data_IF_408464014898
#
_entry.id   IF_408464014898
#
_cell.length_a   1.000
_cell.length_b   1.000
_cell.length_c   1.000
_cell.angle_alpha   90.00
_cell.angle_beta   90.00
_cell.angle_gamma   90.00
#
_symmetry.space_group_name_H-M   'P 1'
#
loop_
_entity.id
_entity.type
_entity.pdbx_description
1 polymer ?
#
# COMPACT_ATOMS: atom_id res chain seq x y z
N UNK A 1 -7.62 -9.90 18.86
CA UNK A 1 -6.60 -12.08 18.87
C UNK A 1 -5.17 -11.66 19.29
N UNK A 2 -5.02 -12.81 20.51
CA UNK A 2 -3.42 -12.37 20.69
C UNK A 2 -2.70 -12.74 19.95
N UNK A 3 -1.38 -12.14 20.03
CA UNK A 3 -0.68 -12.37 18.51
C UNK A 3 0.08 -13.75 18.75
N UNK A 4 -0.01 -14.53 17.36
CA UNK A 4 0.54 -15.59 17.28
C UNK A 4 1.68 -15.69 17.76
N UNK A 5 1.72 -17.08 18.05
CA UNK A 5 2.99 -17.76 18.41
C UNK A 5 3.90 -17.99 17.72
N UNK A 6 5.24 -17.47 17.99
CA UNK A 6 6.50 -17.49 16.83
C UNK A 6 6.23 -18.87 15.87
N UNK A 7 5.58 -19.67 16.59
CA UNK A 7 5.51 -21.63 16.00
C UNK A 7 4.36 -21.22 14.85
N UNK A 8 3.53 -20.81 14.85
CA UNK A 8 2.30 -20.41 13.60
C UNK A 8 2.40 -19.69 12.90
N UNK A 9 3.70 -18.30 13.14
CA UNK A 9 4.02 -17.60 11.87
C UNK A 9 4.85 -18.21 11.17
N UNK A 10 5.65 -19.09 11.64
CA UNK A 10 6.43 -19.92 10.83
C UNK A 10 5.79 -21.26 10.19
N UNK A 11 4.80 -21.67 10.65
CA UNK A 11 3.95 -22.39 9.47
C UNK A 11 3.16 -22.04 8.93
N UNK A 12 2.64 -20.54 8.90
CA UNK A 12 1.41 -19.73 7.65
C UNK A 12 3.21 -19.57 6.86
N UNK A 13 4.19 -19.08 6.87
CA UNK A 13 5.00 -19.14 5.94
C UNK A 13 5.61 -20.04 5.31
N UNK A 14 5.19 -20.98 5.65
CA UNK A 14 5.44 -22.16 4.99
C UNK A 14 4.37 -22.68 3.49
N UNK A 15 3.14 -22.21 4.08
CA UNK A 15 1.65 -21.94 3.41
C UNK A 15 1.75 -20.83 2.29
N UNK A 16 2.75 -20.16 2.75
CA UNK A 16 2.71 -19.04 1.29
C UNK A 16 2.75 -19.30 -0.35
N UNK A 17 1.74 -18.93 -0.74
CA UNK A 17 1.90 -18.94 -2.64
C UNK A 17 2.42 -17.92 -3.38
N UNK A 18 2.62 -16.90 -3.10
CA UNK A 18 3.01 -15.47 -4.11
C UNK A 18 4.14 -16.03 -4.60
N UNK A 19 3.80 -16.08 -6.21
CA UNK A 19 5.18 -16.48 -6.99
C UNK A 19 5.63 -15.01 -7.99
N UNK A 20 7.01 -15.04 -7.38
CA UNK A 20 7.59 -13.66 -7.60
C UNK A 20 8.06 -13.68 -9.22
N UNK A 21 8.30 -15.16 -9.93
CA UNK A 21 8.34 -14.86 -11.58
C UNK A 21 6.95 -14.55 -12.22
N UNK A 22 5.84 -14.87 -11.39
CA UNK A 22 4.41 -15.08 -12.38
C UNK A 22 4.35 -13.04 -12.18
N UNK A 23 4.48 -12.53 -11.51
CA UNK A 23 4.98 -11.45 -10.96
C UNK A 23 5.40 -10.22 -11.49
N UNK A 24 7.04 -10.89 -11.97
CA UNK A 24 7.75 -10.29 -12.72
C UNK A 24 7.31 -10.73 -14.27
N UNK A 25 6.93 -11.49 -14.44
CA UNK A 25 6.42 -11.72 -16.01
C UNK A 25 5.21 -10.75 -16.50
N UNK A 26 4.31 -10.25 -15.31
CA UNK A 26 3.23 -9.65 -15.66
C UNK A 26 3.99 -8.01 -15.51
N UNK A 27 5.35 -7.67 -14.89
CA UNK A 27 6.13 -6.62 -15.61
C UNK A 27 6.06 -6.43 -17.03
N UNK A 28 6.54 -7.56 -17.67
CA UNK A 28 6.58 -7.12 -18.49
C UNK A 28 5.85 -7.21 -19.46
N UNK A 29 4.54 -8.04 -19.39
CA UNK A 29 3.04 -7.75 -19.68
C UNK A 29 2.61 -6.34 -20.07
N UNK A 30 2.71 -5.49 -18.99
CA UNK A 30 2.25 -4.41 -18.49
C UNK A 30 3.24 -3.06 -19.63
N UNK A 31 4.58 -3.33 -19.43
CA UNK A 31 5.41 -2.55 -20.47
C UNK A 31 5.07 -2.98 -22.14
N UNK A 32 4.51 -3.95 -22.23
CA UNK A 32 4.60 -4.68 -23.91
C UNK A 32 3.29 -3.88 -24.73
N UNK A 33 2.37 -3.31 -23.09
CA UNK A 33 1.13 -2.19 -23.56
C UNK A 33 1.72 -0.98 -24.30
N UNK A 34 2.85 -0.52 -23.77
CA UNK A 34 3.70 0.76 -24.37
C UNK A 34 3.30 1.81 -22.54
N UNK A 35 4.00 2.77 -23.17
CA UNK A 35 3.37 3.67 -21.60
C UNK A 35 2.10 3.97 -21.45
N UNK A 36 2.11 3.64 -20.23
CA UNK A 36 0.73 3.85 -20.10
C UNK A 36 0.40 5.41 -18.97
N UNK A 37 0.61 6.32 -20.14
CA UNK A 37 -0.17 7.68 -19.81
C UNK A 37 -1.13 8.06 -19.58
N UNK A 38 -1.65 8.96 -18.78
CA UNK A 38 -3.51 8.95 -18.33
C UNK A 38 -3.99 9.27 -19.81
N UNK A 39 -5.04 8.43 -20.44
CA UNK A 39 -5.82 8.59 -21.42
C UNK A 39 -5.18 8.08 -22.39
N UNK A 40 -4.32 7.05 -22.74
CA UNK A 40 -3.92 6.38 -23.44
C UNK A 40 -4.42 5.19 -23.34
N UNK A 41 -4.35 4.86 -24.76
CA UNK A 41 -4.73 3.38 -25.08
C UNK A 41 -3.98 2.54 -24.33
N UNK A 42 -2.56 2.14 -24.16
CA UNK A 42 -2.13 1.32 -23.04
C UNK A 42 -2.26 1.65 -21.60
N UNK A 43 -3.02 2.81 -21.30
CA UNK A 43 -3.97 2.91 -19.73
C UNK A 43 -4.78 2.12 -19.86
N UNK A 44 -5.43 2.08 -20.93
CA UNK A 44 -6.70 1.45 -21.08
C UNK A 44 -6.55 0.11 -20.92
N UNK A 45 -6.17 -0.29 -22.07
CA UNK A 45 -5.35 -2.00 -21.78
C UNK A 45 -4.73 -2.69 -20.91
N UNK A 46 -4.24 -2.11 -19.71
CA UNK A 46 -3.82 -2.41 -18.85
C UNK A 46 -4.83 -2.67 -18.18
N UNK A 47 -5.61 -1.67 -17.64
CA UNK A 47 -7.15 -1.76 -16.90
C UNK A 47 -7.88 -2.94 -17.65
N UNK A 48 -8.32 -3.26 -18.90
CA UNK A 48 -8.59 -3.81 -19.09
C UNK A 48 -8.52 -5.59 -19.05
N UNK A 49 -7.04 -5.40 -19.53
CA UNK A 49 -5.84 -6.76 -18.93
C UNK A 49 -6.30 -7.55 -17.31
N UNK A 50 -6.36 -6.14 -16.67
CA UNK A 50 -5.96 -7.08 -15.11
C UNK A 50 -7.51 -7.40 -14.77
N UNK A 51 -8.33 -6.31 -14.86
CA UNK A 51 -10.04 -7.07 -14.92
C UNK A 51 -10.44 -8.33 -15.53
N UNK A 52 -9.93 -8.73 -16.66
CA UNK A 52 -10.40 -9.72 -17.32
C UNK A 52 -9.20 -10.63 -16.95
N UNK A 53 -8.42 -11.42 -16.78
CA UNK A 53 -6.91 -11.73 -16.17
C UNK A 53 -7.88 -11.99 -14.17
N UNK A 54 -8.42 -11.10 -13.12
CA UNK A 54 -8.76 -11.04 -12.34
C UNK A 54 -10.40 -11.02 -12.20
N UNK A 55 -11.13 -11.72 -12.40
CA UNK A 55 -12.27 -11.48 -12.50
C UNK A 55 -13.24 -12.10 -11.03
N UNK A 56 -12.30 -12.24 -10.21
CA UNK A 56 -12.86 -12.63 -8.82
C UNK A 56 -13.59 -11.33 -8.23
N UNK A 57 -12.64 -10.39 -8.92
CA UNK A 57 -13.05 -9.17 -7.52
C UNK A 57 -14.29 -8.44 -8.51
N UNK A 58 -15.32 -7.59 -7.83
CA UNK A 58 -15.94 -6.45 -8.50
C UNK A 58 -15.23 -5.58 -9.11
N UNK A 59 -15.15 -4.98 -9.95
CA UNK A 59 -14.38 -3.96 -10.97
C UNK A 59 -15.40 -3.04 -11.29
N UNK A 60 -14.58 -1.74 -10.81
CA UNK A 60 -15.36 -0.26 -10.78
C UNK A 60 -13.94 0.72 -11.62
N UNK A 61 -14.52 1.41 -13.32
CA UNK A 61 -13.78 2.08 -13.53
C UNK A 61 -14.13 3.52 -13.07
N UNK A 62 -13.65 4.57 -12.29
CA UNK A 62 -13.23 5.84 -11.73
C UNK A 62 -12.97 6.99 -12.57
N UNK A 63 -13.26 7.58 -13.13
CA UNK A 63 -12.99 8.70 -14.48
C UNK A 63 -13.09 9.94 -13.65
N UNK A 64 -11.39 11.07 -13.98
CA UNK A 64 -11.47 11.96 -13.54
C UNK A 64 -10.83 12.78 -14.27
N UNK A 65 -11.15 14.00 -14.79
CA UNK A 65 -10.30 15.14 -15.23
C UNK A 65 -9.74 16.06 -14.09
N UNK A 66 -8.49 16.18 -14.27
CA UNK A 66 -7.71 17.24 -13.17
C UNK A 66 -6.34 17.12 -14.21
N UNK A 67 -6.27 19.17 -13.29
CA UNK A 67 -4.87 19.49 -14.03
C UNK A 67 -5.08 19.51 -15.83
N UNK A 68 -5.50 19.08 -16.49
CA UNK A 68 -5.24 18.64 -18.12
C UNK A 68 -4.97 17.16 -18.28
N UNK A 69 -5.26 16.54 -17.06
CA UNK A 69 -5.61 14.70 -17.66
C UNK A 69 -6.54 14.64 -17.39
N UNK A 70 -6.99 13.48 -18.37
CA UNK A 70 -8.16 12.15 -18.45
C UNK A 70 -7.72 10.99 -17.65
N UNK A 71 -8.15 10.90 -16.40
CA UNK A 71 -7.22 9.92 -15.65
C UNK A 71 -8.46 8.71 -15.28
N UNK A 72 -8.46 7.83 -15.01
CA UNK A 72 -9.25 6.98 -15.02
C UNK A 72 -8.83 5.72 -13.57
N UNK A 73 -9.14 5.86 -12.43
CA UNK A 73 -8.76 4.71 -11.18
C UNK A 73 -9.41 3.61 -11.71
N UNK A 74 -8.64 2.75 -11.65
CA UNK A 74 -9.69 1.38 -11.28
C UNK A 74 -9.31 0.27 -9.89
N UNK A 75 -10.82 0.51 -9.38
CA UNK A 75 -11.36 -0.59 -8.24
C UNK A 75 -11.73 -1.57 -8.04
N UNK A 76 -11.09 -2.48 -7.17
CA UNK A 76 -11.80 -4.01 -7.52
C UNK A 76 -12.05 -4.32 -6.06
N UNK A 77 -13.04 -4.78 -5.42
CA UNK A 77 -13.43 -4.91 -4.19
C UNK A 77 -14.13 -6.52 -4.53
N UNK A 78 -13.50 -7.31 -2.97
CA UNK A 78 -13.66 -8.78 -3.02
C UNK A 78 -14.01 -8.94 -1.05
N UNK A 79 -15.45 -9.41 -1.09
CA UNK A 79 -15.75 -9.55 -0.07
C UNK A 79 -16.08 -11.07 -0.01
N UNK A 80 -15.09 -11.60 0.84
CA UNK A 80 -14.83 -13.06 1.26
C UNK A 80 -16.56 -13.48 1.67
N UNK A 81 -16.70 -15.22 1.33
CA UNK A 81 -17.50 -15.82 2.00
C UNK A 81 -17.75 -15.53 3.71
N UNK A 82 -16.59 -15.58 4.42
CA UNK A 82 -16.08 -15.37 6.04
C UNK A 82 -16.41 -14.37 6.39
N UNK A 83 -16.01 -12.90 5.45
CA UNK A 83 -16.15 -11.87 6.12
C UNK A 83 -17.20 -11.04 6.61
N UNK A 84 -17.49 -10.46 7.27
CA UNK A 84 -19.01 -9.70 7.61
C UNK A 84 -19.28 -8.53 6.82
N UNK A 85 -20.45 -8.56 6.43
CA UNK A 85 -20.80 -7.53 5.39
C UNK A 85 -20.49 -6.47 5.60
N UNK A 86 -20.15 -5.42 6.77
CA UNK A 86 -19.62 -4.17 7.44
C UNK A 86 -18.58 -4.27 7.68
N UNK A 87 -17.82 -5.55 7.68
CA UNK A 87 -16.57 -5.85 8.47
C UNK A 87 -15.43 -4.85 7.98
N UNK A 88 -14.26 -5.08 8.58
CA UNK A 88 -12.62 -4.71 8.11
C UNK A 88 -12.56 -4.68 6.72
N UNK A 89 -11.85 -3.78 6.44
CA UNK A 89 -11.10 -3.91 4.49
C UNK A 89 -9.66 -3.27 4.70
N UNK A 90 -9.15 -3.83 4.20
CA UNK A 90 -7.44 -3.97 3.62
C UNK A 90 -8.06 -3.07 2.27
N UNK A 91 -7.16 -2.47 1.99
CA UNK A 91 -6.41 -2.12 0.49
C UNK A 91 -5.04 -1.62 0.30
N UNK A 92 -5.21 -2.61 -1.04
CA UNK A 92 -3.70 -2.99 -1.64
C UNK A 92 -3.65 -2.01 -2.82
N UNK A 93 -2.21 -1.04 -2.67
CA UNK A 93 -2.70 -0.08 -3.61
C UNK A 93 -1.57 0.10 -4.97
N UNK A 94 -1.27 0.66 -5.88
CA UNK A 94 -0.66 1.08 -7.02
C UNK A 94 -0.64 1.84 -7.59
N UNK A 95 0.31 3.00 -8.37
CA UNK A 95 0.05 3.58 -9.39
C UNK A 95 0.18 2.77 -10.51
N UNK A 96 -0.55 2.93 -11.40
CA UNK A 96 -0.18 1.96 -13.11
C UNK A 96 -0.04 2.93 -14.29
N UNK A 97 -0.20 3.90 -14.30
CA UNK A 97 0.68 4.86 -15.18
C UNK A 97 2.23 4.99 -14.93
N UNK A 98 2.44 5.66 -16.52
CA UNK A 98 3.69 5.89 -16.33
C UNK A 98 4.05 7.46 -16.61
N UNK A 99 5.45 7.76 -15.89
CA UNK A 99 5.68 9.37 -16.38
C UNK A 99 5.49 9.58 -17.87
N UNK A 100 4.94 10.51 -18.29
CA UNK A 100 4.77 11.33 -19.58
C UNK A 100 6.30 11.85 -20.40
N UNK A 101 7.26 11.68 -19.12
CA UNK A 101 8.52 12.06 -20.00
C UNK A 101 9.65 11.56 -19.00
N UNK A 102 10.53 11.62 -19.72
CA UNK A 102 12.25 11.04 -18.82
C UNK A 102 13.08 12.28 -18.53
N UNK A 103 12.33 12.95 -17.53
CA UNK A 103 13.54 14.41 -17.37
C UNK A 103 14.65 13.96 -16.68
N UNK A 104 14.95 12.87 -16.04
CA UNK A 104 16.15 12.47 -15.77
C UNK A 104 17.00 11.85 -16.60
N UNK A 105 16.64 11.64 -17.89
CA UNK A 105 17.41 10.54 -18.78
C UNK A 105 18.52 11.43 -19.47
N UNK A 106 19.85 10.80 -19.34
CA UNK A 106 20.97 11.26 -19.70
C UNK A 106 21.17 12.11 -21.10
N UNK A 107 20.47 11.07 -21.56
CA UNK A 107 20.43 11.46 -23.53
C UNK A 107 19.04 12.75 -23.29
N UNK A 108 19.34 14.04 -23.62
CA UNK A 108 18.75 15.03 -23.82
C UNK A 108 17.82 15.45 -25.02
N UNK A 109 17.68 14.29 -25.98
CA UNK A 109 17.04 13.85 -26.97
C UNK A 109 15.32 13.00 -26.51
N UNK A 110 16.07 12.44 -25.06
CA UNK A 110 15.23 11.19 -25.08
C UNK A 110 14.24 12.29 -24.05
N UNK A 111 14.37 13.52 -23.30
CA UNK A 111 13.95 13.77 -21.98
C UNK A 111 12.24 14.35 -21.98
N UNK A 112 11.92 14.21 -23.41
CA UNK A 112 10.51 14.86 -23.65
C UNK A 112 9.65 13.31 -24.19
N UNK A 113 10.25 12.06 -23.90
CA UNK A 113 9.20 11.03 -24.66
C UNK A 113 8.98 10.20 -23.29
N UNK A 114 8.03 9.70 -23.04
CA UNK A 114 7.52 9.29 -21.80
C UNK A 114 8.14 7.49 -21.91
N UNK A 115 8.32 7.64 -20.47
CA UNK A 115 9.47 6.05 -20.18
C UNK A 115 8.46 4.45 -20.47
N UNK A 116 8.92 3.45 -20.25
CA UNK A 116 8.15 2.35 -20.12
C UNK A 116 7.97 1.69 -18.97
N UNK A 117 8.39 2.31 -17.68
CA UNK A 117 7.80 2.06 -16.34
C UNK A 117 8.13 1.32 -15.60
N UNK A 118 9.02 0.36 -15.90
CA UNK A 118 8.77 -1.44 -15.31
C UNK A 118 8.57 -1.10 -14.19
N UNK A 119 9.68 -0.56 -13.09
CA UNK A 119 9.62 -0.73 -11.98
C UNK A 119 8.65 0.67 -11.24
N UNK A 120 8.79 2.02 -11.89
CA UNK A 120 7.64 2.67 -11.74
C UNK A 120 6.58 3.02 -12.67
N UNK A 121 5.57 2.94 -12.52
CA UNK A 121 4.62 1.67 -11.41
C UNK A 121 4.33 0.33 -11.61
N UNK A 122 5.10 -0.38 -12.67
CA UNK A 122 4.77 -1.69 -12.90
C UNK A 122 4.98 -2.65 -11.90
N UNK A 123 5.98 -2.17 -11.39
CA UNK A 123 5.94 -3.73 -10.11
C UNK A 123 5.13 -3.46 -9.00
N UNK A 124 4.50 -2.67 -8.60
CA UNK A 124 3.75 -2.51 -8.03
C UNK A 124 2.68 -2.88 -8.12
N UNK A 125 1.87 -2.74 -9.46
CA UNK A 125 1.05 -3.12 -9.82
C UNK A 125 1.15 -4.94 -10.42
N UNK A 126 2.38 -5.40 -10.33
CA UNK A 126 2.62 -6.75 -10.66
C UNK A 126 2.73 -7.33 -9.38
N UNK A 127 2.91 -7.26 -8.07
CA UNK A 127 2.41 -7.43 -6.82
C UNK A 127 0.91 -7.93 -6.54
N UNK A 128 -0.08 -6.78 -6.84
CA UNK A 128 -1.21 -6.58 -6.62
C UNK A 128 -1.77 -7.65 -7.67
N UNK A 129 -1.30 -7.84 -8.90
CA UNK A 129 -2.23 -8.58 -10.27
C UNK A 129 -1.58 -10.25 -9.62
N UNK A 130 -0.50 -10.31 -8.97
CA UNK A 130 -0.74 -12.01 -8.21
C UNK A 130 -1.16 -12.08 -6.83
N UNK A 131 -0.94 -11.07 -6.04
CA UNK A 131 -1.70 -11.08 -4.82
C UNK A 131 -3.38 -11.16 -5.28
N UNK A 132 -4.34 -10.72 -6.22
CA UNK A 132 -5.38 -10.97 -6.64
C UNK A 132 -5.69 -11.84 -6.84
N UNK A 133 -4.22 -12.91 -7.44
CA UNK A 133 -4.91 -14.40 -7.62
C UNK A 133 -5.03 -15.39 -6.94
N UNK A 134 -4.69 -15.14 -5.20
CA UNK A 134 -4.24 -15.31 -4.08
C UNK A 134 -5.62 -15.02 -3.42
N UNK A 135 -6.06 -13.78 -3.22
CA UNK A 135 -6.61 -13.74 -2.27
C UNK A 135 -8.45 -14.06 -2.15
N UNK A 136 -8.93 -14.58 -3.29
CA UNK A 136 -10.06 -16.09 -3.06
C UNK A 136 -10.13 -16.81 -2.79
N UNK A 137 -8.75 -17.65 -2.74
CA UNK A 137 -8.71 -18.76 -1.89
C UNK A 137 -8.33 -18.82 -0.41
N UNK A 138 -7.54 -17.69 -0.12
CA UNK A 138 -7.25 -17.69 1.66
C UNK A 138 -7.84 -17.67 2.39
N UNK A 139 -9.56 -17.78 2.13
CA UNK A 139 -10.43 -17.26 3.08
C UNK A 139 -10.24 -16.68 4.04
N UNK A 140 -9.93 -15.42 4.09
CA UNK A 140 -10.41 -14.19 4.64
C UNK A 140 -11.46 -13.64 5.90
N UNK A 141 -11.39 -13.37 6.64
CA UNK A 141 -12.63 -12.66 7.31
C UNK A 141 -12.73 -11.05 7.07
N UNK A 142 -11.89 -10.52 6.33
CA UNK A 142 -12.18 -9.26 6.33
C UNK A 142 -12.14 -8.93 4.68
N UNK A 143 -12.31 -7.69 4.05
CA UNK A 143 -12.55 -7.69 2.64
C UNK A 143 -10.73 -7.18 2.39
N UNK A 144 -10.85 -7.18 0.89
CA UNK A 144 -9.57 -6.63 0.37
C UNK A 144 -9.91 -5.73 -1.24
N UNK A 145 -10.12 -4.84 -1.19
CA UNK A 145 -10.22 -4.37 -2.07
C UNK A 145 -8.39 -3.74 -2.61
N UNK A 146 -8.38 -3.72 -4.30
CA UNK A 146 -7.10 -3.32 -4.95
C UNK A 146 -7.97 -2.08 -4.85
N UNK A 147 -6.59 -1.03 -5.22
CA UNK A 147 -6.66 0.62 -6.06
C UNK A 147 -5.78 0.56 -7.43
N UNK A 148 -5.76 0.69 -8.25
CA UNK A 148 -4.56 1.33 -9.24
C UNK A 148 -5.47 2.74 -9.39
N UNK A 149 -3.85 3.23 -8.91
CA UNK A 149 -4.07 5.01 -8.95
C UNK A 149 -4.14 5.08 -10.81
N UNK A 150 -4.28 6.30 -11.06
CA UNK A 150 -3.60 6.51 -12.55
C UNK A 150 -3.27 8.47 -12.42
N UNK A 151 -2.22 8.86 -13.11
CA UNK A 151 -1.95 10.12 -13.00
C UNK A 151 -0.97 10.46 -11.54
N UNK A 152 -0.61 9.65 -10.96
CA UNK A 152 0.66 9.49 -10.01
C UNK A 152 1.60 10.45 -10.30
N UNK A 153 2.07 9.78 -11.55
CA UNK A 153 3.60 10.30 -11.97
C UNK A 153 3.48 11.69 -12.73
N UNK A 154 2.43 12.24 -12.86
CA UNK A 154 1.96 13.44 -14.19
C UNK A 154 2.26 14.07 -13.37
N UNK A 155 2.44 15.51 -14.61
CA UNK A 155 2.68 17.59 -14.07
C UNK A 155 3.69 17.35 -13.15
N UNK A 156 4.04 18.39 -12.47
CA UNK A 156 4.53 19.05 -11.48
C UNK A 156 4.74 18.07 -9.68
N UNK A 157 5.50 17.77 -9.81
CA UNK A 157 5.90 16.08 -8.26
C UNK A 157 5.66 17.55 -7.28
N UNK A 158 4.60 16.87 -6.03
CA UNK A 158 4.26 15.39 -5.84
C UNK A 158 3.69 15.73 -6.80
N UNK A 159 2.36 15.03 -7.78
CA UNK A 159 1.08 15.22 -8.14
C UNK A 159 -0.25 14.39 -7.54
N UNK A 160 -0.02 12.79 -7.46
CA UNK A 160 -0.57 12.16 -7.15
C UNK A 160 -2.31 12.24 -7.03
N UNK A 161 -2.61 12.60 -8.50
CA UNK A 161 -3.88 13.09 -9.29
C UNK A 161 -5.23 12.34 -8.95
N UNK A 162 -4.80 10.93 -9.07
CA UNK A 162 -6.03 9.53 -9.12
C UNK A 162 -6.27 9.24 -7.58
N UNK A 163 -5.14 9.55 -6.45
CA UNK A 163 -4.98 9.14 -5.73
C UNK A 163 -5.94 10.37 -4.51
N UNK A 164 -5.48 11.37 -4.95
CA UNK A 164 -6.41 12.47 -4.60
C UNK A 164 -8.10 12.64 -4.94
N UNK A 165 -7.90 12.24 -5.84
CA UNK A 165 -9.64 11.99 -6.52
C UNK A 165 -10.21 10.77 -5.71
N UNK A 166 -9.67 9.86 -5.52
CA UNK A 166 -10.31 8.84 -4.55
C UNK A 166 -10.65 8.74 -3.34
N UNK A 167 -9.70 9.46 -2.78
CA UNK A 167 -9.90 10.22 -1.17
C UNK A 167 -10.39 11.44 -1.26
N UNK A 168 -11.01 12.02 -1.71
CA UNK A 168 -12.29 13.34 -2.14
C UNK A 168 -13.25 12.78 -2.41
N UNK A 169 -13.46 11.63 -2.72
CA UNK A 169 -15.03 10.48 -3.32
C UNK A 169 -15.53 9.77 -2.51
N UNK A 170 -14.34 8.90 -1.84
CA UNK A 170 -14.80 7.89 -0.56
C UNK A 170 -15.58 8.10 0.32
N UNK A 171 -16.93 7.36 0.61
CA UNK A 171 -17.77 7.73 1.83
C UNK A 171 -16.94 7.81 2.76
N UNK A 172 -17.72 8.17 4.10
CA UNK A 172 -17.13 8.24 5.61
C UNK A 172 -17.42 6.56 6.11
N UNK A 173 -18.79 6.08 5.62
CA UNK A 173 -18.81 4.94 6.00
C UNK A 173 -17.54 4.25 5.78
N UNK A 174 -16.91 4.05 4.31
CA UNK A 174 -16.10 3.06 4.05
C UNK A 174 -14.89 3.51 4.73
N UNK A 175 -14.49 4.72 4.74
CA UNK A 175 -13.13 5.17 5.25
C UNK A 175 -13.48 4.50 6.72
N UNK A 176 -14.46 4.32 7.54
CA UNK A 176 -14.26 4.04 8.68
C UNK A 176 -14.26 2.37 8.84
N UNK A 177 -14.19 2.08 7.78
CA UNK A 177 -13.74 0.52 7.67
C UNK A 177 -12.36 0.15 7.07
N UNK A 178 -11.65 1.20 6.73
CA UNK A 178 -10.88 0.52 6.14
C UNK A 178 -9.42 0.65 7.54
N UNK A 179 -8.43 -0.36 7.83
CA UNK A 179 -7.74 -0.78 8.73
C UNK A 179 -6.61 -0.62 8.06
N UNK A 180 -6.52 -0.79 6.76
CA UNK A 180 -5.20 -0.96 6.11
C UNK A 180 -5.21 -0.42 4.77
N UNK A 181 -4.33 0.92 4.28
CA UNK A 181 -4.39 0.94 3.19
C UNK A 181 -2.82 0.94 2.47
N UNK A 182 -2.05 -0.09 2.27
CA UNK A 182 -0.53 -0.22 1.65
C UNK A 182 -0.49 -0.22 0.25
N UNK A 183 -0.01 1.11 0.27
CA UNK A 183 1.05 1.74 -1.23
C UNK A 183 1.83 0.44 -1.30
N UNK A 184 2.59 0.10 -2.79
CA UNK A 184 3.31 -0.63 -3.26
C UNK A 184 4.10 0.01 -4.31
N UNK A 185 5.33 0.31 -4.40
CA UNK A 185 5.58 1.53 -5.47
C UNK A 185 6.97 1.37 -5.49
N UNK A 186 7.58 1.11 -6.51
CA UNK A 186 8.89 0.92 -6.75
C UNK A 186 9.83 0.15 -6.01
N UNK A 187 9.08 -1.37 -5.96
CA UNK A 187 9.79 -2.16 -5.55
C UNK A 187 10.41 -3.48 -6.18
N UNK A 188 10.88 -2.90 -7.59
CA UNK A 188 11.26 -4.44 -8.30
C UNK A 188 12.79 -4.41 -8.10
N UNK A 189 13.52 -3.09 -7.65
CA UNK A 189 15.20 -3.23 -7.60
C UNK A 189 15.66 -4.44 -7.11
N UNK A 190 16.77 -4.97 -7.93
CA UNK A 190 17.05 -6.16 -7.63
C UNK A 190 18.15 -5.90 -6.10
N UNK A 191 18.62 -4.76 -6.01
CA UNK A 191 19.16 -4.36 -4.81
C UNK A 191 18.17 -3.72 -3.15
N UNK A 192 16.74 -4.29 -3.43
CA UNK A 192 15.96 -3.54 -2.48
C UNK A 192 15.79 -3.18 -1.09
N UNK A 193 15.71 -1.78 -0.76
CA UNK A 193 16.00 -1.41 0.60
C UNK A 193 14.69 -0.78 1.34
N UNK A 194 13.71 -1.43 1.60
CA UNK A 194 12.46 -0.85 2.42
C UNK A 194 12.82 -0.48 3.97
N UNK A 195 12.94 0.90 3.57
CA UNK A 195 12.94 1.71 5.09
C UNK A 195 11.49 2.37 5.52
N UNK A 196 11.14 2.91 6.80
CA UNK A 196 10.03 3.35 7.36
C UNK A 196 9.75 4.61 6.23
N UNK A 197 8.38 4.87 5.61
CA UNK A 197 8.05 6.33 4.73
C UNK A 197 7.43 6.66 6.08
N UNK A 198 7.81 8.50 5.77
CA UNK A 198 6.99 9.61 6.27
C UNK A 198 6.84 10.50 5.44
N UNK A 199 5.51 11.14 5.25
CA UNK A 199 5.23 12.65 4.68
C UNK A 199 6.20 13.55 5.64
N UNK A 200 6.91 14.55 5.24
CA UNK A 200 7.66 15.61 6.14
C UNK A 200 7.26 15.96 6.66
N UNK A 201 6.07 16.66 6.47
CA UNK A 201 4.98 17.19 6.86
C UNK A 201 3.78 17.00 7.95
N UNK A 202 3.72 15.90 8.16
CA UNK A 202 2.96 15.29 8.53
C UNK A 202 3.26 14.03 10.44
N UNK A 203 2.87 14.55 11.57
CA UNK A 203 3.22 13.76 12.47
C UNK A 203 2.55 12.33 12.30
N UNK A 204 3.56 11.43 12.42
CA UNK A 204 3.82 9.86 12.23
C UNK A 204 2.80 8.80 12.94
N UNK A 205 1.51 9.43 12.83
CA UNK A 205 0.60 8.98 13.70
C UNK A 205 -0.19 7.59 12.89
N UNK A 206 0.03 8.25 11.91
CA UNK A 206 -1.39 6.99 10.92
C UNK A 206 -0.73 6.20 10.57
N UNK A 207 0.54 5.82 10.05
CA UNK A 207 1.09 4.63 9.61
C UNK A 207 1.87 4.19 10.84
N UNK A 208 2.18 4.21 11.97
CA UNK A 208 3.08 3.69 13.35
C UNK A 208 2.58 1.86 13.25
N UNK A 209 0.97 1.69 13.18
CA UNK A 209 0.58 0.76 13.74
C UNK A 209 0.96 -0.36 12.57
N UNK A 210 0.91 0.05 11.60
CA UNK A 210 1.44 -0.55 10.07
C UNK A 210 2.92 -1.07 9.85
N UNK A 211 3.66 -0.17 10.24
CA UNK A 211 5.34 -0.71 10.73
C UNK A 211 5.38 -1.47 11.41
N UNK A 212 4.75 -1.40 12.82
CA UNK A 212 4.99 -2.04 13.46
C UNK A 212 4.63 -3.36 13.06
N UNK A 213 3.70 -3.80 12.64
CA UNK A 213 3.37 -5.18 11.58
C UNK A 213 4.11 -5.64 11.27
N UNK A 214 4.41 -4.37 9.96
CA UNK A 214 5.91 -4.96 9.22
C UNK A 214 7.15 -4.96 9.47
N UNK A 215 7.43 -4.73 10.86
CA UNK A 215 8.43 -5.44 11.77
C UNK A 215 8.37 -6.20 11.90
N UNK A 216 7.14 -7.21 12.75
CA UNK A 216 6.87 -8.38 12.73
C UNK A 216 6.83 -9.20 12.41
N UNK A 217 6.34 -9.14 10.89
CA UNK A 217 6.30 -10.10 10.00
C UNK A 217 7.53 -10.08 9.19
N UNK A 218 8.69 -9.51 9.23
CA UNK A 218 9.65 -9.51 8.38
C UNK A 218 10.80 -10.14 9.28
N UNK A 219 11.24 -10.13 10.26
CA UNK A 219 11.89 -11.02 10.95
C UNK A 219 12.00 -12.44 10.54
N UNK A 220 10.50 -13.15 10.69
CA UNK A 220 10.34 -14.36 10.46
C UNK A 220 10.60 -14.61 9.21
N UNK A 221 10.13 -13.60 8.02
CA UNK A 221 10.19 -13.98 6.86
C UNK A 221 11.77 -13.72 6.34
N UNK A 222 12.63 -13.49 6.91
CA UNK A 222 14.15 -13.45 6.94
C UNK A 222 14.73 -11.58 6.29
N UNK A 223 14.04 -11.03 6.21
CA UNK A 223 13.80 -9.89 5.31
C UNK A 223 14.70 -8.29 6.37
N UNK A 224 14.81 -9.35 7.67
CA UNK A 224 15.99 -8.21 8.35
C UNK A 224 17.13 -8.91 8.89
N UNK A 225 17.73 -7.92 8.61
CA UNK A 225 19.39 -8.50 8.64
C UNK A 225 19.40 -8.31 10.25
N UNK A 226 20.27 -9.15 10.96
CA UNK A 226 20.43 -9.44 12.37
C UNK A 226 19.26 -10.32 13.12
N UNK A 227 18.37 -10.86 12.50
CA UNK A 227 17.39 -11.67 12.73
C UNK A 227 17.30 -12.71 12.12
N UNK A 228 17.20 -14.09 12.63
CA UNK A 228 17.02 -15.59 12.19
C UNK A 228 15.74 -15.66 11.79
N UNK A 229 15.42 -16.08 10.46
CA UNK A 229 14.53 -16.62 10.05
C UNK A 229 13.92 -17.74 10.75
N UNK A 230 12.84 -17.93 10.14
CA UNK A 230 11.77 -19.78 10.68
C UNK A 230 12.54 -20.77 9.91
N UNK A 231 13.92 -20.53 9.37
CA UNK A 231 14.56 -21.94 8.89
C UNK A 231 15.95 -21.48 9.74
N UNK A 232 16.31 -21.18 10.96
CA UNK A 232 17.55 -20.67 11.61
C UNK A 232 18.17 -19.90 10.64
N UNK A 233 17.97 -19.33 9.46
CA UNK A 233 18.66 -18.76 8.64
C UNK A 233 19.20 -17.18 8.92
N UNK A 234 20.29 -16.36 8.63
CA UNK A 234 20.40 -15.34 8.77
C UNK A 234 19.60 -14.47 7.95
N UNK A 235 18.69 -13.41 8.26
CA UNK A 235 17.76 -12.54 7.60
C UNK A 235 18.65 -11.82 6.50
N UNK A 236 17.93 -11.27 5.46
CA UNK A 236 18.82 -10.50 4.50
C UNK A 236 18.14 -8.74 4.55
N UNK A 237 18.96 -7.76 4.59
CA UNK A 237 19.10 -6.33 4.43
C UNK A 237 17.76 -6.15 3.33
N UNK A 238 16.60 -6.18 3.70
CA UNK A 238 15.74 -5.70 2.53
C UNK A 238 14.25 -4.80 3.80
N UNK A 239 14.47 -5.19 4.71
CA UNK A 239 13.72 -3.76 5.56
C UNK A 239 14.14 -3.49 6.85
N UNK A 240 14.45 -2.51 7.07
CA UNK A 240 15.20 -1.59 7.51
C UNK A 240 14.82 -0.48 8.32
N UNK A 241 14.73 -0.76 9.88
CA UNK A 241 14.00 0.57 10.52
C UNK A 241 15.17 1.57 11.43
N UNK A 242 16.67 1.15 10.82
CA UNK A 242 17.11 2.15 11.21
C UNK A 242 16.90 3.68 10.83
N UNK A 243 16.55 4.06 9.64
CA UNK A 243 16.54 4.97 8.74
C UNK A 243 14.81 5.19 8.55
N UNK A 244 14.53 6.43 8.13
CA UNK A 244 13.65 6.99 7.70
C UNK A 244 13.73 7.70 6.40
N UNK A 245 12.68 7.43 5.64
CA UNK A 245 12.32 8.18 4.04
C UNK A 245 11.80 9.42 4.18
N UNK A 246 11.77 10.18 3.88
CA UNK A 246 10.50 11.46 3.96
C UNK A 246 10.10 11.19 2.23
N UNK A 247 8.98 10.58 2.15
CA UNK A 247 8.12 10.55 0.84
C UNK A 247 6.75 11.07 0.82
N UNK A 248 6.58 11.51 -0.43
CA UNK A 248 5.02 11.98 -0.61
C UNK A 248 4.47 11.11 -1.67
N UNK A 249 3.47 10.93 -1.91
CA UNK A 249 3.15 9.53 -2.47
C UNK A 249 1.64 9.50 -2.40
N UNK A 250 1.06 8.11 -2.95
CA UNK A 250 -0.68 8.18 -3.05
C UNK A 250 -1.16 7.54 -1.98
N UNK A 251 -0.09 7.61 -0.73
CA UNK A 251 -0.34 6.87 0.68
C UNK A 251 -0.76 8.70 1.09
N UNK A 252 -0.40 9.97 1.13
CA UNK A 252 -0.69 10.22 1.16
C UNK A 252 -2.10 11.11 1.62
N UNK A 253 -2.47 11.25 0.67
CA UNK A 253 -4.35 11.61 0.38
C UNK A 253 -4.52 11.00 1.46
N UNK A 254 -4.79 9.74 1.48
CA UNK A 254 -5.40 8.67 2.39
C UNK A 254 -5.45 8.75 3.85
N UNK A 255 -3.61 9.61 4.08
CA UNK A 255 -3.79 9.47 5.89
C UNK A 255 -4.32 11.12 6.08
N UNK A 256 -4.21 11.89 5.27
CA UNK A 256 -5.15 13.59 5.36
C UNK A 256 -6.57 13.18 5.67
N UNK A 257 -7.62 12.10 4.87
CA UNK A 257 -8.81 11.74 5.71
C UNK A 257 -9.02 11.25 6.26
N UNK A 258 -7.75 10.05 7.04
CA UNK A 258 -7.73 9.74 8.41
C UNK A 258 -7.89 8.14 7.77
N UNK A 259 -7.69 7.39 6.53
CA UNK A 259 -7.27 6.33 6.78
C UNK A 259 -5.80 5.93 6.88
N UNK A 260 -5.42 4.82 7.64
CA UNK A 260 -4.44 4.19 8.08
C UNK A 260 -3.67 4.25 6.77
N UNK A 261 -2.14 4.35 6.64
CA UNK A 261 -1.65 4.04 5.39
C UNK A 261 0.17 4.16 5.21
N UNK A 262 0.78 3.56 4.93
CA UNK A 262 2.23 3.05 4.84
C UNK A 262 2.46 2.83 3.25
N UNK A 263 3.54 3.25 2.70
CA UNK A 263 4.01 3.20 1.57
C UNK A 263 5.20 2.08 1.63
N UNK A 264 5.45 1.13 0.55
CA UNK A 264 6.34 -0.01 0.85
C UNK A 264 6.93 0.97 -0.97
N UNK A 265 7.76 1.39 -0.60
CA UNK A 265 8.92 2.12 -1.78
C UNK A 265 10.32 1.72 -1.45
N UNK A 266 11.08 1.45 -2.25
CA UNK A 266 12.76 1.81 -3.04
C UNK A 266 13.29 3.29 -3.62
N UNK A 267 13.11 4.06 -3.18
CA UNK A 267 13.83 5.61 -3.96
C UNK A 267 14.86 5.40 -4.50
N UNK A 268 15.61 4.52 -4.36
CA UNK A 268 17.04 4.03 -5.08
C UNK A 268 17.53 3.13 -5.83
N UNK A 269 16.95 3.14 -6.95
CA UNK A 269 16.34 2.50 -8.04
C UNK A 269 17.88 2.44 -8.77
N UNK A 270 18.63 1.55 -8.96
CA UNK A 270 19.71 0.87 -9.42
C UNK A 270 21.10 1.05 -9.18
N UNK A 271 21.86 0.42 -10.06
CA UNK A 271 23.11 -0.11 -8.91
C UNK A 271 24.05 1.68 -8.40
N UNK A 272 24.28 1.17 -7.29
CA UNK A 272 24.62 2.29 -6.50
C UNK A 272 23.73 3.71 -6.32
N UNK A 273 22.96 3.56 -6.61
CA UNK A 273 21.66 4.76 -6.89
C UNK A 273 21.59 5.76 -5.43
N UNK A 274 21.53 6.53 -5.60
CA UNK A 274 21.23 7.21 -4.19
C UNK A 274 19.60 7.67 -4.69
N UNK A 275 19.10 8.54 -3.26
CA UNK A 275 17.50 9.06 -3.04
C UNK A 275 16.92 9.36 -4.21
N UNK A 276 16.16 8.85 -5.67
CA UNK A 276 15.47 9.59 -6.56
C UNK A 276 16.57 9.91 -7.33
N UNK A 277 17.93 8.66 -7.64
CA UNK A 277 18.47 8.34 -8.61
C UNK A 277 18.61 7.58 -9.50
N UNK A 278 19.53 6.93 -10.44
CA UNK A 278 19.56 5.73 -11.15
C UNK A 278 18.71 5.61 -12.88
N UNK A 279 17.40 4.88 -12.39
CA UNK A 279 16.77 4.58 -13.43
C UNK A 279 15.34 5.37 -13.20
N UNK A 280 15.40 5.86 -12.31
CA UNK A 280 14.57 6.39 -12.23
C UNK A 280 13.33 7.61 -12.85
N UNK A 281 12.66 7.77 -13.60
CA UNK A 281 12.45 8.63 -14.83
C UNK A 281 13.18 8.64 -16.05
N UNK A 282 13.68 7.39 -16.28
CA UNK A 282 14.69 7.13 -17.42
C UNK A 282 13.80 6.19 -18.32
N UNK A 283 14.47 6.22 -19.37
CA UNK A 283 14.32 5.05 -20.42
C UNK A 283 14.68 4.02 -20.23
N UNK A 284 15.88 3.53 -19.14
CA UNK A 284 16.49 3.28 -18.47
C UNK A 284 15.62 1.59 -17.27
N UNK A 285 14.29 2.49 -17.22
CA UNK A 285 13.39 1.76 -16.28
C UNK A 285 12.35 0.75 -17.40
N UNK A 286 13.26 -0.35 -17.04
CA UNK A 286 12.63 -1.51 -17.85
C UNK A 286 12.63 -2.55 -17.80
N UNK A 287 11.87 -3.86 -17.83
CA UNK A 287 11.76 -5.17 -17.67
C UNK A 287 12.65 -5.57 -17.14
N UNK A 288 13.99 -5.75 -17.27
CA UNK A 288 15.43 -6.37 -17.12
C UNK A 288 15.84 -5.99 -15.95
N UNK A 289 15.47 -4.72 -15.41
CA UNK A 289 15.67 -4.02 -14.38
C UNK A 289 14.97 -4.48 -12.89
N UNK A 290 13.83 -4.95 -13.21
CA UNK A 290 13.01 -5.60 -12.49
C UNK A 290 13.64 -7.04 -11.86
N UNK A 291 13.33 -7.23 -10.88
CA UNK A 291 13.68 -8.66 -9.77
C UNK A 291 12.78 -9.20 -9.48
N UNK A 292 12.37 -10.79 -9.72
CA UNK A 292 11.18 -11.41 -9.36
C UNK A 292 11.35 -11.41 -7.82
N UNK A 293 12.87 -11.97 -6.97
CA UNK A 293 12.96 -12.29 -5.79
C UNK A 293 12.56 -10.80 -4.80
N UNK A 294 12.94 -9.79 -5.86
CA UNK A 294 11.97 -8.65 -5.19
C UNK A 294 10.88 -8.68 -4.63
N UNK A 295 9.98 -8.75 -5.69
CA UNK A 295 8.66 -8.56 -5.79
C UNK A 295 8.22 -10.08 -5.08
N UNK A 296 8.78 -11.16 -4.69
CA UNK A 296 7.99 -11.96 -4.33
C UNK A 296 8.76 -11.64 -2.65
N UNK A 297 9.42 -10.59 -2.48
CA UNK A 297 9.96 -10.52 -0.80
C UNK A 297 8.19 -9.55 0.07
N UNK A 298 8.11 -8.65 -1.26
CA UNK A 298 7.26 -7.71 -0.20
C UNK A 298 5.62 -8.29 -0.49
N UNK A 299 5.08 -8.94 -1.99
CA UNK A 299 4.42 -9.88 -1.74
C UNK A 299 3.93 -10.82 -0.98
N UNK A 300 5.27 -11.61 -0.65
CA UNK A 300 5.10 -12.86 0.79
C UNK A 300 4.72 -11.86 1.90
N UNK A 301 5.23 -10.93 2.28
CA UNK A 301 5.14 -9.68 3.54
C UNK A 301 4.28 -9.21 3.64
N UNK A 302 3.29 -9.08 2.63
CA UNK A 302 1.63 -8.65 2.34
C UNK A 302 1.19 -9.41 2.54
N UNK A 303 1.17 -10.59 1.70
CA UNK A 303 0.42 -12.26 1.84
C UNK A 303 0.18 -12.43 2.55
N UNK A 304 1.16 -13.15 3.88
CA UNK A 304 1.43 -13.70 5.20
C UNK A 304 0.46 -12.65 6.58
N UNK A 305 0.78 -10.83 6.10
CA UNK A 305 0.08 -9.78 7.02
C UNK A 305 -1.45 -10.23 6.73
N UNK A 306 -2.03 -10.45 5.80
CA UNK A 306 -3.34 -11.22 4.93
C UNK A 306 -3.98 -12.21 6.01
N UNK A 307 -2.98 -13.03 5.82
CA UNK A 307 -3.50 -14.25 6.72
C UNK A 307 -3.49 -14.07 7.67
N UNK A 308 -2.71 -13.36 8.42
CA UNK A 308 -2.46 -13.71 10.15
C UNK A 308 -3.22 -12.50 10.22
N UNK A 309 -4.04 -11.71 9.89
CA UNK A 309 -5.15 -10.28 10.21
C UNK A 309 -3.85 -9.48 10.83
N UNK A 310 -3.01 -9.24 10.66
CA UNK A 310 -2.08 -7.88 11.02
C UNK A 310 -1.93 -7.00 10.33
N UNK A 311 -3.06 -6.96 9.28
CA UNK A 311 -3.17 -5.18 8.73
C UNK A 311 -4.25 -4.87 9.92
N UNK A 312 -5.05 -5.60 10.06
CA UNK A 312 -6.32 -4.99 10.95
C UNK A 312 -6.23 -4.36 12.23
N UNK A 313 -6.76 -3.36 12.36
CA UNK A 313 -7.36 -2.82 13.69
C UNK A 313 -8.14 -3.72 14.78
N UNK A 314 -7.11 -4.15 15.37
CA UNK A 314 -8.09 -5.25 16.47
C UNK A 314 -8.46 -4.31 17.82
N UNK A 315 -7.84 -3.00 17.75
CA UNK A 315 -8.69 -2.45 18.85
C UNK A 315 -10.37 -1.91 18.57
N UNK A 316 -11.06 -1.87 17.44
CA UNK A 316 -12.20 -1.68 17.30
C UNK A 316 -12.93 -2.78 18.13
N UNK A 317 -12.73 -4.02 17.79
CA UNK A 317 -13.62 -5.00 18.21
C UNK A 317 -13.31 -5.27 19.69
N UNK A 318 -12.71 -4.46 20.32
CA UNK A 318 -12.98 -4.54 22.22
C UNK A 318 -13.62 -3.67 22.48
N UNK A 319 -14.22 -2.36 21.86
CA UNK A 319 -15.28 -1.65 22.45
C UNK A 319 -16.62 -2.00 21.86
N UNK A 320 -16.77 -2.73 21.04
CA UNK A 320 -17.75 -3.47 20.66
C UNK A 320 -18.80 -4.74 21.37
N UNK A 321 -17.71 -4.88 21.79
CA UNK A 321 -18.37 -6.34 23.33
C UNK A 321 -18.19 -6.14 24.51
N UNK A 322 -18.01 -4.69 24.68
CA UNK A 322 -18.14 -3.69 26.43
C UNK A 322 -18.91 -3.00 26.46
N UNK A 323 -19.82 -2.65 25.22
CA UNK A 323 -20.92 -1.79 25.47
C UNK A 323 -22.26 -2.77 25.87
N UNK A 324 -22.71 -3.61 25.82
CA UNK A 324 -23.52 -4.50 26.28
C UNK A 324 -23.60 -5.13 27.35
N UNK A 325 -22.69 -4.27 28.70
CA UNK A 325 -22.48 -5.13 29.67
C UNK A 325 -22.48 -3.75 30.95
N UNK A 326 -23.19 -3.41 31.22
CA UNK A 326 -23.24 -2.04 32.37
C UNK A 326 -24.35 -1.23 32.37
N UNK A 327 -25.53 -1.42 32.24
CA UNK A 327 -26.77 -0.62 33.00
C UNK A 327 -26.93 -1.11 34.19
N UNK A 328 -26.22 -0.65 34.94
CA UNK A 328 -27.20 -0.76 36.41
C UNK A 328 -26.30 0.02 37.47
N UNK A 329 -26.77 1.09 38.49
CA UNK A 329 -26.43 1.68 39.54
C UNK A 329 -26.08 3.03 39.51
N UNK A 330 -26.85 4.17 39.05
CA UNK A 330 -27.08 5.37 39.37
C UNK A 330 -26.59 5.56 41.12
N UNK A 331 -25.76 6.24 41.61
CA UNK A 331 -26.01 6.49 42.92
C UNK A 331 -26.57 8.46 42.84
N UNK A 332 -27.40 8.74 43.59
CA UNK A 332 -27.66 10.06 43.82
C UNK A 332 -26.83 10.74 44.38
N UNK A 333 -26.27 12.05 44.15
CA UNK A 333 -25.62 12.80 45.00
C UNK A 333 -26.58 14.32 45.00
N UNK A 334 -26.80 14.71 46.04
CA UNK A 334 -27.40 15.85 46.62
C UNK A 334 -26.75 16.93 46.28
N UNK A 335 -26.83 18.27 45.76
CA UNK A 335 -25.84 19.15 45.94
C UNK A 335 -25.72 20.26 47.26
N UNK A 336 -24.42 20.28 47.25
CA UNK A 336 -24.05 21.03 48.46
C UNK A 336 -23.62 22.35 47.90
N UNK A 337 -24.51 23.53 48.27
CA UNK A 337 -24.29 25.53 48.17
C UNK A 337 -23.09 25.25 48.69
N UNK A 338 -22.26 26.25 48.89
CA UNK A 338 -21.10 27.15 49.75
C UNK A 338 -20.76 28.14 48.59
N UNK A 339 -21.54 29.33 48.49
CA UNK A 339 -21.02 30.75 48.02
C UNK A 339 -19.66 31.15 48.32
N UNK A 340 -18.75 31.67 47.63
CA UNK A 340 -17.62 32.17 47.51
C UNK A 340 -17.95 33.63 46.89
N UNK A 341 -17.90 34.69 46.83
CA UNK A 341 -17.40 36.48 46.31
C UNK A 341 -16.06 36.28 46.22
N UNK A 342 -15.62 36.67 44.92
CA UNK A 342 -14.48 37.12 44.45
C UNK A 342 -14.61 38.44 43.69
N UNK A 343 -14.15 39.26 44.05
CA UNK A 343 -14.22 40.72 43.45
C UNK A 343 -13.07 41.20 42.00
N UNK A 344 -13.22 41.69 41.18
CA UNK A 344 -13.13 42.26 40.28
C UNK A 344 -12.39 43.34 40.66
N UNK A 345 -10.81 43.83 40.56
CA UNK A 345 -9.96 44.87 40.84
C UNK A 345 -9.11 45.03 39.27
N UNK A 346 -9.33 45.88 37.93
CA UNK A 346 -8.20 46.73 37.39
C UNK A 346 -7.68 45.96 36.39
#
# INVERSE_FOLDING_TARGET
>A
TPMASSESVCTAIGELEFDGQLANASVTTQVEFGPRVPGSNASMELRDWFMETRPAFDWTEDPHSREGYNLTNLEGRLVPENADENGSVVVLAAHYDSRDRAERDPNPNMTDVPIPGANDGASGVAVLWELARLVPSMGLEHEVWILLTDAEDQGPMPSMLGAKAWAENISSEDISRIDAFLLVDMIGDADLKIYRTYPPYLDHQGGNRLWGAVEQLSGPLGLMDNITDCNGEPGLDIVNFTQTDGVIDDHVPMLNVGIPAIDFIDIRYGENATKWEGYWHTHEDTPDKVSDESLAHIGRLIELGLREGSWLDNQQNETSIGSSANEEATPSFSPLVTGGIFTIIS
#
